data_IF_633670473911
#
_entry.id   IF_633670473911
#
_cell.length_a   1.000
_cell.length_b   1.000
_cell.length_c   1.000
_cell.angle_alpha   90.00
_cell.angle_beta   90.00
_cell.angle_gamma   90.00
#
_symmetry.space_group_name_H-M   'P 1'
#
loop_
_entity.id
_entity.type
_entity.pdbx_description
1 polymer ?
#
# COMPACT_ATOMS: atom_id res chain seq x y z
N UNK A 1 9.17 -7.95 21.33
CA UNK A 1 10.65 -8.43 20.27
C UNK A 1 10.55 -7.42 18.99
N UNK A 2 11.86 -7.18 18.43
CA UNK A 2 12.08 -6.34 17.72
C UNK A 2 10.89 -6.74 16.58
N UNK A 3 10.29 -5.83 15.65
CA UNK A 3 9.31 -5.70 14.73
C UNK A 3 10.37 -6.97 13.76
N UNK A 4 10.13 -7.83 13.18
CA UNK A 4 10.20 -8.33 11.69
C UNK A 4 10.09 -7.89 11.14
N UNK A 5 10.28 -8.47 9.59
CA UNK A 5 10.12 -7.96 8.18
C UNK A 5 9.40 -9.48 7.91
N UNK A 6 8.20 -9.26 7.14
CA UNK A 6 7.73 -10.68 6.38
C UNK A 6 7.35 -10.52 5.23
N UNK A 7 7.18 -11.77 4.81
CA UNK A 7 6.40 -12.29 3.44
C UNK A 7 5.03 -11.98 3.72
N UNK A 8 3.54 -11.31 2.53
CA UNK A 8 2.53 -11.38 2.69
C UNK A 8 2.12 -13.40 2.66
N UNK A 9 1.24 -13.82 3.79
CA UNK A 9 1.01 -15.08 3.76
C UNK A 9 0.23 -15.80 2.60
N UNK A 10 -0.56 -14.80 1.84
CA UNK A 10 -0.85 -15.48 0.09
C UNK A 10 -0.49 -14.29 -0.42
N UNK A 11 -0.44 -14.79 -1.59
CA UNK A 11 -0.12 -13.95 -3.29
C UNK A 11 -1.27 -14.25 -3.78
N UNK A 12 -2.22 -13.44 -4.80
CA UNK A 12 -3.05 -14.20 -5.98
C UNK A 12 -2.10 -13.86 -6.91
N UNK A 13 -2.42 -14.54 -8.14
CA UNK A 13 -1.90 -15.26 -9.00
C UNK A 13 -2.08 -13.55 -10.36
N UNK A 14 -2.71 -12.94 -9.85
CA UNK A 14 -3.14 -11.32 -10.26
C UNK A 14 -2.05 -10.16 -10.07
N UNK A 15 -1.83 -10.60 -8.72
CA UNK A 15 -0.79 -9.76 -8.03
C UNK A 15 0.82 -9.94 -8.87
N UNK A 16 0.70 -10.65 -9.44
CA UNK A 16 2.16 -10.48 -9.57
C UNK A 16 2.42 -10.48 -11.33
N UNK A 17 0.94 -10.19 -12.02
CA UNK A 17 1.22 -9.47 -13.42
C UNK A 17 0.84 -8.29 -13.51
N UNK A 18 0.53 -7.40 -12.60
CA UNK A 18 -0.04 -5.82 -12.83
C UNK A 18 0.43 -5.06 -12.03
N UNK A 19 1.50 -4.09 -12.44
CA UNK A 19 1.75 -3.24 -12.14
C UNK A 19 1.20 -1.83 -11.53
N UNK A 20 1.08 -1.83 -10.70
CA UNK A 20 -0.11 -0.56 -9.67
C UNK A 20 1.29 0.62 -10.31
N UNK A 21 1.07 1.52 -11.02
CA UNK A 21 2.22 2.23 -10.94
C UNK A 21 2.36 3.55 -10.09
N UNK A 22 0.98 3.59 -9.23
CA UNK A 22 0.96 4.53 -8.16
C UNK A 22 0.93 3.97 -6.67
N UNK A 23 1.96 3.08 -6.69
CA UNK A 23 2.04 2.55 -5.74
C UNK A 23 3.38 3.52 -5.47
N UNK A 24 3.68 4.35 -4.59
CA UNK A 24 4.60 5.54 -4.25
C UNK A 24 5.97 5.41 -3.49
N UNK A 25 6.80 5.03 -4.04
CA UNK A 25 7.69 5.02 -3.00
C UNK A 25 8.04 6.69 -2.54
N UNK A 26 7.88 7.09 -1.44
CA UNK A 26 7.61 8.56 -1.59
C UNK A 26 8.89 9.22 -0.96
N UNK A 27 9.96 8.18 -1.09
CA UNK A 27 11.11 8.33 -0.80
C UNK A 27 11.98 8.83 -1.74
N UNK A 28 11.60 8.35 -2.89
CA UNK A 28 12.02 8.76 -4.43
C UNK A 28 11.02 9.46 -5.36
N UNK A 29 9.83 9.65 -5.17
CA UNK A 29 8.89 10.58 -5.76
C UNK A 29 7.72 10.83 -4.91
N UNK A 30 8.33 11.81 -4.32
CA UNK A 30 6.95 11.88 -2.81
C UNK A 30 6.66 12.71 -3.60
N UNK A 31 6.15 13.83 -4.79
CA UNK A 31 5.63 14.45 -5.12
C UNK A 31 4.52 13.63 -6.33
N UNK A 32 4.31 12.54 -6.38
CA UNK A 32 3.52 12.07 -6.77
C UNK A 32 2.63 11.59 -6.25
N UNK A 33 2.52 11.64 -4.77
CA UNK A 33 1.59 11.45 -3.45
C UNK A 33 0.70 12.41 -3.36
N UNK A 34 -0.58 12.80 -3.61
CA UNK A 34 -1.14 14.04 -3.67
C UNK A 34 -2.52 13.48 -2.81
N UNK A 35 -2.36 13.88 -1.10
CA UNK A 35 -3.35 13.67 -0.29
C UNK A 35 -4.61 14.35 -0.12
N UNK A 36 -5.49 13.08 -0.67
CA UNK A 36 -7.06 14.01 -1.13
C UNK A 36 -7.73 13.09 0.68
N UNK A 37 -8.68 13.94 1.03
CA UNK A 37 -9.22 13.81 2.32
C UNK A 37 -10.88 12.45 2.04
N UNK A 38 -11.04 12.23 0.84
CA UNK A 38 -12.29 11.18 0.56
C UNK A 38 -11.33 10.09 0.37
N UNK A 39 -10.20 10.12 0.50
CA UNK A 39 -9.34 8.66 -0.27
C UNK A 39 -8.64 8.08 1.24
N UNK A 40 -8.87 6.32 1.08
CA UNK A 40 -8.30 5.67 2.13
C UNK A 40 -6.85 5.14 1.15
N UNK A 41 -6.26 5.86 1.68
CA UNK A 41 -4.76 5.44 1.04
C UNK A 41 -4.24 3.77 1.96
N UNK A 42 -3.81 2.61 0.89
CA UNK A 42 -2.82 2.02 1.68
C UNK A 42 -1.41 2.19 1.86
N UNK A 43 -1.02 1.84 3.25
CA UNK A 43 0.54 2.25 3.26
C UNK A 43 1.32 0.91 3.24
N UNK A 44 2.64 0.91 3.74
CA UNK A 44 3.67 -0.19 3.95
C UNK A 44 4.79 0.26 3.51
N UNK A 45 5.50 -0.12 5.43
CA UNK A 45 6.68 0.10 5.20
C UNK A 45 7.60 -1.61 5.26
N UNK A 46 8.52 -1.02 4.39
CA UNK A 46 9.21 -2.12 3.52
C UNK A 46 10.76 -2.53 4.77
N UNK A 47 11.27 -3.45 4.26
CA UNK A 47 12.62 -4.37 4.96
C UNK A 47 13.50 -2.72 5.14
N UNK A 48 13.50 -2.25 4.18
CA UNK A 48 14.99 -1.06 3.78
C UNK A 48 14.23 0.37 4.72
N UNK A 49 12.76 0.03 5.39
CA UNK A 49 12.78 1.30 5.89
C UNK A 49 11.84 2.56 4.71
N UNK A 50 11.77 1.95 3.74
CA UNK A 50 10.75 3.39 2.82
C UNK A 50 9.52 2.61 2.88
N UNK A 51 8.64 3.33 2.63
CA UNK A 51 7.32 3.97 2.17
C UNK A 51 6.28 3.58 1.21
N UNK A 52 5.67 2.87 1.10
CA UNK A 52 4.74 3.23 -0.13
C UNK A 52 3.72 3.24 0.41
N UNK A 53 2.79 3.84 -0.46
CA UNK A 53 1.59 4.53 -0.40
C UNK A 53 0.87 4.50 -1.74
N UNK A 54 -0.20 4.07 -1.84
CA UNK A 54 -1.29 3.83 -2.98
C UNK A 54 -2.07 3.66 -2.51
N UNK A 55 -3.14 3.24 -3.86
CA UNK A 55 -4.63 2.88 -3.56
C UNK A 55 -4.90 1.93 -4.52
N UNK A 56 -6.04 0.76 -4.23
CA UNK A 56 -5.86 -0.63 -5.62
C UNK A 56 -6.56 -0.19 -6.66
N UNK A 57 -7.73 0.94 -6.35
CA UNK A 57 -8.32 1.33 -7.90
C UNK A 57 -7.97 3.05 -7.81
N UNK A 58 -6.59 2.74 -8.28
CA UNK A 58 -6.53 4.68 -8.24
C UNK A 58 -6.82 5.66 -9.70
N UNK A 59 -6.94 4.52 -10.81
CA UNK A 59 -8.15 5.46 -11.61
C UNK A 59 -9.52 6.01 -11.01
N UNK A 60 -9.96 5.83 -10.10
CA UNK A 60 -11.38 5.77 -9.10
C UNK A 60 -11.08 7.12 -8.23
N UNK A 61 -9.45 7.75 -8.61
CA UNK A 61 -9.55 8.76 -7.83
C UNK A 61 -8.36 9.37 -8.11
N UNK A 62 -8.23 9.60 -9.51
CA UNK A 62 -7.07 10.72 -10.64
C UNK A 62 -6.83 11.76 -9.42
N UNK A 63 -7.79 12.61 -8.41
CA UNK A 63 -7.36 13.92 -7.54
C UNK A 63 -6.20 13.36 -6.03
N UNK A 64 -5.80 12.34 -6.50
CA UNK A 64 -5.10 11.46 -5.48
C UNK A 64 -3.81 11.56 -5.50
N UNK A 65 -3.28 12.12 -6.86
CA UNK A 65 -2.21 11.69 -8.05
C UNK A 65 -1.35 13.23 -8.41
N UNK A 66 -0.32 13.23 -8.68
CA UNK A 66 0.24 14.27 -9.31
C UNK A 66 -0.45 13.93 -11.31
N UNK A 67 -0.57 15.42 -11.75
CA UNK A 67 -1.07 15.13 -13.14
C UNK A 67 0.19 14.44 -13.97
N UNK A 68 1.36 13.86 -13.46
CA UNK A 68 2.20 13.35 -13.93
C UNK A 68 1.92 11.95 -14.58
N UNK A 69 1.42 11.63 -13.35
CA UNK A 69 1.10 10.14 -13.58
C UNK A 69 -0.46 9.90 -14.69
N UNK A 70 -1.10 10.70 -14.62
CA UNK A 70 -2.40 10.89 -14.96
C UNK A 70 -2.61 10.24 -16.60
N UNK A 71 -1.48 9.65 -17.56
CA UNK A 71 -1.81 9.28 -18.69
C UNK A 71 -1.09 7.85 -18.32
N UNK A 72 -0.55 7.22 -17.12
CA UNK A 72 -0.83 5.70 -16.48
C UNK A 72 -2.16 5.59 -16.00
N UNK A 73 -2.59 6.25 -15.45
CA UNK A 73 -3.96 5.64 -14.86
C UNK A 73 -5.02 5.54 -15.89
N UNK A 74 -4.56 6.25 -17.12
CA UNK A 74 -6.21 6.37 -18.24
C UNK A 74 -5.61 4.55 -18.64
N UNK A 75 -4.14 4.42 -19.26
CA UNK A 75 -3.71 3.40 -19.79
C UNK A 75 -4.53 2.08 -18.68
N UNK A 76 -4.14 2.64 -17.73
CA UNK A 76 -4.45 1.56 -16.56
C UNK A 76 -6.16 0.82 -16.82
N UNK A 77 -6.54 2.04 -16.64
CA UNK A 77 -8.63 2.29 -16.32
C UNK A 77 -8.85 1.32 -17.66
N UNK A 78 -8.43 1.55 -18.78
CA UNK A 78 -8.22 1.24 -20.21
C UNK A 78 -8.34 -0.55 -20.24
N UNK A 79 -6.73 -0.54 -19.57
CA UNK A 79 -6.63 -2.21 -19.26
C UNK A 79 -7.78 -3.09 -18.58
N UNK A 80 -7.62 -2.89 -17.23
CA UNK A 80 -8.94 -3.02 -16.29
C UNK A 80 -10.35 -3.29 -16.69
N UNK A 81 -11.02 -2.07 -17.66
CA UNK A 81 -12.14 -2.07 -18.17
C UNK A 81 -12.32 -3.31 -19.45
N UNK A 82 -11.16 -3.77 -20.20
CA UNK A 82 -11.05 -4.47 -21.14
C UNK A 82 -10.66 -5.88 -20.96
N UNK A 83 -10.03 -6.05 -19.41
CA UNK A 83 -10.14 -7.61 -18.67
C UNK A 83 -11.65 -7.81 -18.47
N UNK A 84 -12.32 -6.90 -17.43
CA UNK A 84 -13.60 -6.79 -16.84
C UNK A 84 -14.56 -7.17 -18.13
N UNK A 85 -14.13 -7.10 -19.44
CA UNK A 85 -15.35 -7.56 -20.44
C UNK A 85 -15.12 -9.07 -20.93
N UNK A 86 -13.48 -9.29 -20.94
CA UNK A 86 -12.90 -10.20 -21.32
C UNK A 86 -13.83 -11.74 -20.27
N UNK A 87 -13.26 -11.29 -18.45
CA UNK A 87 -13.79 -12.06 -18.03
C UNK A 87 -15.38 -12.32 -17.10
N UNK A 88 -15.73 -11.73 -17.88
CA UNK A 88 -18.14 -11.16 -18.19
C UNK A 88 -17.94 -12.20 -19.21
N UNK A 89 -17.14 -12.58 -20.46
CA UNK A 89 -17.52 -13.23 -21.52
C UNK A 89 -17.04 -14.64 -20.85
N UNK A 90 -15.93 -14.59 -20.46
CA UNK A 90 -15.49 -16.02 -20.29
C UNK A 90 -15.77 -16.75 -18.63
N UNK A 91 -16.64 -15.96 -18.12
CA UNK A 91 -17.84 -16.56 -16.87
C UNK A 91 -16.54 -17.05 -15.84
N UNK A 92 -15.42 -16.53 -15.64
CA UNK A 92 -14.25 -16.62 -14.63
C UNK A 92 -14.12 -15.50 -13.43
N UNK A 93 -13.81 -16.15 -12.38
CA UNK A 93 -13.35 -15.48 -11.25
C UNK A 93 -12.97 -13.88 -11.52
N UNK A 94 -13.26 -13.14 -10.93
CA UNK A 94 -12.41 -11.36 -11.02
C UNK A 94 -11.73 -11.35 -10.49
N UNK A 95 -10.25 -11.34 -11.13
CA UNK A 95 -9.62 -11.44 -9.49
C UNK A 95 -9.17 -9.58 -9.70
N UNK A 96 -9.87 -9.01 -9.64
CA UNK A 96 -9.85 -7.13 -9.95
C UNK A 96 -9.20 -6.60 -8.96
N UNK A 97 -8.13 -6.44 -8.25
CA UNK A 97 -7.05 -6.05 -7.68
C UNK A 97 -5.94 -5.78 -8.63
N UNK A 98 -5.53 -4.13 -8.91
CA UNK A 98 -4.87 -3.41 -8.54
C UNK A 98 -3.21 -3.61 -8.46
N UNK A 99 -3.00 -4.52 -8.81
CA UNK A 99 -1.65 -5.14 -7.81
C UNK A 99 -1.66 -4.82 -6.11
N UNK A 100 -0.84 -5.64 -5.34
CA UNK A 100 -0.68 -5.89 -4.16
C UNK A 100 0.00 -5.06 -3.57
N UNK A 101 0.22 -4.12 -3.16
CA UNK A 101 1.11 -2.95 -2.44
C UNK A 101 2.60 -3.43 -1.82
N UNK A 102 2.81 -4.54 -1.52
CA UNK A 102 4.50 -4.81 -1.61
C UNK A 102 4.61 -5.90 -2.70
N UNK A 103 4.05 -6.21 -3.41
CA UNK A 103 4.15 -7.17 -4.52
C UNK A 103 4.31 -5.81 -6.06
N UNK A 104 3.75 -5.33 -6.09
CA UNK A 104 3.76 -4.26 -7.60
C UNK A 104 4.62 -3.31 -7.29
N UNK A 105 5.05 -3.01 -6.11
CA UNK A 105 6.49 -2.13 -5.68
C UNK A 105 7.86 -2.70 -6.48
N UNK A 106 7.93 -3.79 -6.78
CA UNK A 106 9.75 -4.52 -7.34
C UNK A 106 9.73 -4.92 -8.32
N UNK A 107 10.22 -3.78 -9.70
CA UNK A 107 10.36 -4.31 -10.32
C UNK A 107 11.91 -4.23 -10.51
N UNK A 108 13.57 -4.74 -10.88
CA UNK A 108 14.47 -4.30 -11.33
C UNK A 108 14.64 -3.34 -12.32
N UNK A 109 15.72 -2.57 -12.63
CA UNK A 109 15.61 -1.80 -13.82
C UNK A 109 15.42 -2.46 -14.94
N UNK A 110 15.47 -3.62 -15.05
CA UNK A 110 14.80 -4.79 -16.42
C UNK A 110 13.79 -5.30 -15.80
N UNK A 111 12.81 -5.18 -15.00
CA UNK A 111 11.29 -5.17 -15.08
C UNK A 111 11.43 -6.89 -14.65
N UNK A 112 12.66 -7.55 -13.92
CA UNK A 112 12.28 -8.43 -13.10
C UNK A 112 11.51 -8.30 -11.40
N UNK A 113 10.88 -8.85 -10.80
CA UNK A 113 10.45 -8.72 -9.48
C UNK A 113 12.06 -8.90 -8.42
N UNK A 114 12.43 -7.79 -8.16
CA UNK A 114 13.52 -8.14 -6.65
C UNK A 114 13.51 -9.45 -5.92
N UNK A 115 14.72 -10.01 -5.63
CA UNK A 115 14.53 -10.88 -4.15
C UNK A 115 13.72 -10.70 -2.77
N UNK A 116 13.91 -9.25 -2.77
CA UNK A 116 13.13 -9.06 -1.45
C UNK A 116 12.04 -8.07 -1.59
N UNK A 117 11.24 -8.03 -3.07
CA UNK A 117 10.01 -8.18 -3.04
C UNK A 117 8.78 -8.92 -2.03
N UNK A 118 7.87 -8.02 -1.80
CA UNK A 118 7.18 -8.66 -0.75
C UNK A 118 7.29 -8.45 0.64
N UNK A 119 8.15 -8.05 1.13
CA UNK A 119 9.04 -8.36 2.78
C UNK A 119 8.59 -6.66 2.93
N UNK A 120 8.02 -6.54 4.45
CA UNK A 120 7.40 -5.27 4.75
C UNK A 120 7.52 -5.66 6.38
N UNK A 121 7.93 -4.73 7.28
CA UNK A 121 7.63 -4.63 8.46
C UNK A 121 6.57 -4.47 8.74
N UNK A 122 5.54 -3.28 8.40
CA UNK A 122 4.19 -3.12 9.01
C UNK A 122 3.30 -2.46 7.24
N UNK A 123 2.17 -2.02 7.34
CA UNK A 123 1.25 -1.82 6.34
C UNK A 123 0.02 -1.44 7.33
N UNK A 124 -0.76 -0.69 6.59
CA UNK A 124 -2.06 -0.46 6.91
C UNK A 124 -2.99 0.94 6.03
N UNK A 125 -3.73 1.22 6.79
CA UNK A 125 -4.27 2.59 6.30
C UNK A 125 -3.95 3.80 6.70
N UNK A 126 -4.09 4.79 5.47
CA UNK A 126 -3.86 6.31 6.25
C UNK A 126 -5.30 7.43 5.42
N UNK A 127 -5.92 7.45 6.38
CA UNK A 127 -6.97 7.79 6.01
C UNK A 127 -7.55 9.60 7.03
N UNK A 128 -8.64 10.34 6.26
CA UNK A 128 -8.62 11.57 7.20
C UNK A 128 -10.24 11.12 7.49
N UNK A 129 -9.98 11.42 9.17
CA UNK A 129 -10.80 11.00 9.78
C UNK A 129 -11.16 12.64 10.49
N UNK A 130 -12.95 13.43 10.94
CA UNK A 130 -12.69 14.25 11.43
C UNK A 130 -12.45 15.35 10.61
N UNK A 131 -10.96 15.91 11.13
CA UNK A 131 -10.32 17.05 10.92
C UNK A 131 -9.01 16.62 11.04
N UNK A 132 -8.23 15.39 11.09
CA UNK A 132 -6.82 15.26 11.32
C UNK A 132 -6.83 13.72 10.35
N UNK A 133 -5.48 13.37 9.78
CA UNK A 133 -5.00 12.02 9.17
C UNK A 133 -4.72 11.40 10.73
N UNK A 134 -5.04 10.10 9.71
CA UNK A 134 -4.91 8.81 11.44
C UNK A 134 -4.02 7.96 10.11
N UNK A 135 -3.12 7.16 10.48
CA UNK A 135 -2.14 5.86 10.21
C UNK A 135 -2.92 5.09 11.18
N UNK A 136 -3.16 3.78 10.52
CA UNK A 136 -3.49 2.92 11.37
C UNK A 136 -2.74 1.55 10.69
N UNK A 137 -2.87 0.43 11.61
CA UNK A 137 -2.50 -0.97 11.23
C UNK A 137 -3.17 -1.73 10.41
N UNK A 138 -4.56 -0.95 10.18
CA UNK A 138 -5.26 -1.97 9.26
C UNK A 138 -4.80 -2.56 7.89
N UNK A 139 -4.86 -4.17 8.32
CA UNK A 139 -4.17 -4.34 7.14
C UNK A 139 -4.06 -5.84 7.19
N UNK A 140 -4.90 -6.72 6.50
CA UNK A 140 -5.16 -7.97 5.85
C UNK A 140 -3.72 -8.69 5.88
N UNK A 141 -2.97 -8.60 5.38
CA UNK A 141 -1.16 -8.72 5.49
C UNK A 141 -0.01 -8.14 6.36
N UNK A 142 -0.16 -7.26 6.38
CA UNK A 142 0.95 -6.76 6.87
C UNK A 142 0.39 -5.79 8.86
N UNK A 143 -0.50 -5.94 8.88
CA UNK A 143 -1.55 -5.20 9.91
C UNK A 143 -0.49 -5.69 11.20
N UNK A 144 -0.07 -6.66 11.44
CA UNK A 144 -0.30 -7.51 12.88
C UNK A 144 -1.12 -8.03 13.72
N UNK A 145 -2.18 -7.34 13.35
CA UNK A 145 -3.33 -7.34 14.45
C UNK A 145 -3.63 -9.20 14.83
N UNK A 146 -3.37 -10.17 14.16
CA UNK A 146 -2.93 -11.23 15.06
C UNK A 146 -2.01 -11.77 15.81
N UNK A 147 -0.88 -11.08 15.37
CA UNK A 147 0.40 -10.87 16.04
C UNK A 147 0.34 -10.28 17.55
N UNK A 148 -0.44 -9.28 17.30
CA UNK A 148 -0.75 -8.45 18.73
C UNK A 148 -1.37 -9.14 19.77
N UNK A 149 -2.45 -9.86 19.04
CA UNK A 149 -3.36 -10.72 20.00
C UNK A 149 -2.70 -12.18 20.40
N UNK A 150 -2.17 -12.51 19.55
CA UNK A 150 -1.13 -13.83 20.49
C UNK A 150 0.06 -13.52 21.07
N UNK A 151 0.37 -12.65 21.44
CA UNK A 151 1.80 -11.81 21.82
C UNK A 151 2.98 -12.51 21.31
N UNK A 152 2.92 -12.79 20.12
CA UNK A 152 4.27 -12.42 19.12
C UNK A 152 5.00 -11.22 18.87
N UNK A 153 3.61 -10.09 18.86
CA UNK A 153 4.76 -9.27 18.95
C UNK A 153 3.89 -8.29 20.25
N UNK A 154 4.52 -7.03 20.46
CA UNK A 154 4.29 -6.22 21.39
C UNK A 154 3.66 -4.66 20.57
N UNK A 155 2.52 -4.13 21.39
CA UNK A 155 1.54 -3.29 20.89
C UNK A 155 2.56 -1.98 21.12
N UNK A 156 3.76 -2.23 21.74
CA UNK A 156 4.90 -0.39 21.77
C UNK A 156 5.59 -1.35 20.58
N UNK A 157 6.00 -2.43 20.27
CA UNK A 157 7.00 -2.75 19.21
C UNK A 157 6.20 -2.08 17.99
N UNK A 158 4.68 -2.28 17.40
CA UNK A 158 4.10 -2.48 16.57
C UNK A 158 3.75 -0.06 16.50
N UNK A 159 3.46 -0.04 17.56
CA UNK A 159 3.38 1.57 17.93
C UNK A 159 4.90 2.50 17.12
N UNK A 160 6.04 2.14 17.91
CA UNK A 160 7.39 2.46 17.36
C UNK A 160 7.78 2.56 15.70
N UNK A 161 7.06 1.14 15.27
CA UNK A 161 7.48 1.24 13.87
C UNK A 161 6.24 2.02 13.04
N UNK A 162 5.18 1.87 13.16
CA UNK A 162 4.03 3.25 12.91
C UNK A 162 4.83 4.90 13.11
N UNK A 163 4.86 4.77 14.26
CA UNK A 163 5.59 6.06 14.79
C UNK A 163 6.82 6.67 13.88
N UNK A 164 7.56 5.68 13.44
CA UNK A 164 8.97 5.74 12.71
C UNK A 164 8.10 5.96 11.25
N UNK A 165 7.60 5.19 11.34
CA UNK A 165 6.77 5.59 9.61
C UNK A 165 5.65 7.10 9.16
N UNK A 166 5.02 7.39 10.50
CA UNK A 166 4.87 8.77 10.47
C UNK A 166 5.49 9.80 10.58
N UNK A 167 6.49 9.49 11.11
CA UNK A 167 7.90 10.75 10.71
C UNK A 167 8.16 10.97 9.38
N UNK A 168 8.33 9.41 8.70
CA UNK A 168 8.79 9.39 7.59
C UNK A 168 8.30 10.25 6.22
N UNK A 169 6.95 9.82 6.48
CA UNK A 169 5.47 10.34 5.65
C UNK A 169 5.36 11.79 6.23
N UNK A 170 5.72 12.43 7.20
CA UNK A 170 5.78 14.10 7.44
C UNK A 170 6.97 14.33 7.16
N UNK A 171 8.33 13.86 7.13
CA UNK A 171 9.56 14.58 6.46
C UNK A 171 9.40 14.42 4.85
N UNK A 172 9.10 13.34 4.37
CA UNK A 172 8.69 13.46 2.60
C UNK A 172 7.74 14.45 1.86
N UNK A 173 6.93 14.50 2.46
CA UNK A 173 5.64 14.74 1.98
C UNK A 173 4.71 16.37 2.49
N UNK A 174 5.59 16.09 3.92
CA UNK A 174 4.68 17.21 4.86
C UNK A 174 3.34 16.50 5.39
N UNK A 175 2.96 15.49 5.65
CA UNK A 175 1.45 15.30 5.93
C UNK A 175 1.64 15.02 7.23
N UNK A 176 0.95 15.72 7.98
CA UNK A 176 0.85 14.95 9.71
C UNK A 176 -0.44 14.41 10.01
N UNK A 177 0.68 12.70 10.21
CA UNK A 177 -0.57 11.75 10.77
C UNK A 177 -0.76 11.29 12.21
N UNK A 178 -1.64 10.81 12.85
CA UNK A 178 -1.84 10.63 13.89
C UNK A 178 -1.51 9.28 13.84
N UNK A 179 -1.17 8.34 14.90
CA UNK A 179 -0.64 6.89 14.91
C UNK A 179 -2.34 6.39 15.76
N UNK A 180 -2.56 5.31 15.30
CA UNK A 180 -3.42 4.37 15.83
C UNK A 180 -3.66 3.34 15.92
N UNK A 181 -3.17 2.25 16.57
CA UNK A 181 -2.75 0.70 16.63
C UNK A 181 -3.90 0.07 16.99
N UNK A 182 -4.68 -0.86 15.67
CA UNK A 182 -5.92 -1.46 15.86
C UNK A 182 -4.92 -3.14 16.14
N UNK A 183 -5.87 -3.42 17.35
CA UNK A 183 -6.41 -4.90 17.50
C UNK A 183 -7.32 -5.52 16.65
N UNK A 184 -6.62 -6.83 16.28
CA UNK A 184 -8.21 -7.73 15.28
C UNK A 184 -9.16 -8.12 16.72
N UNK A 185 -9.93 -8.28 16.12
CA UNK A 185 -11.01 -8.74 17.63
C UNK A 185 -11.16 -10.08 17.57
#
# INVERSE_FOLDING_TARGET
>A
MPLYPKLPARVKPSELTMINPVWIDIENDPQEFVPHRSVTFLWVMRDDGHIIIGVEEPWKYPEAFDPSVKKMLDEMKAHYEAEAKYYAEVGSIRDGSGGHPTLAAWFSQTGQASGHAGFAYIGGELRYVGDHWVLTNQSGRFGRGDELKSGEVTEEDVRKAMDDAAERIRQKTGLVATVEVVKKG
#
